data_IF_123339936745
#
_entry.id   IF_123339936745
#
_cell.length_a   1.000
_cell.length_b   1.000
_cell.length_c   1.000
_cell.angle_alpha   90.00
_cell.angle_beta   90.00
_cell.angle_gamma   90.00
#
_symmetry.space_group_name_H-M   'P 1'
#
loop_
_entity.id
_entity.type
_entity.pdbx_description
1 polymer ?
#
# COMPACT_ATOMS: atom_id res chain seq x y z
N UNK A 1 15.14 -50.82 27.85
CA UNK A 1 16.22 -49.78 28.87
C UNK A 1 15.68 -48.48 28.27
N UNK A 2 15.54 -47.32 28.44
CA UNK A 2 15.19 -46.24 27.81
C UNK A 2 16.34 -45.08 28.91
N UNK A 3 17.17 -44.26 28.09
CA UNK A 3 17.97 -43.67 28.87
C UNK A 3 17.37 -42.06 28.79
N UNK A 4 17.07 -41.88 29.93
CA UNK A 4 16.78 -40.10 30.47
C UNK A 4 17.89 -39.21 29.74
N UNK A 5 17.11 -38.33 29.31
CA UNK A 5 18.37 -36.82 29.48
C UNK A 5 17.48 -35.82 29.97
N UNK A 6 18.17 -35.31 30.77
CA UNK A 6 18.12 -33.81 31.86
C UNK A 6 18.13 -32.81 31.06
N UNK A 7 17.11 -31.79 30.82
CA UNK A 7 16.70 -30.25 30.45
C UNK A 7 16.96 -29.69 31.65
N UNK A 8 18.07 -29.11 31.72
CA UNK A 8 18.31 -27.30 33.07
C UNK A 8 18.14 -26.43 31.88
N UNK A 9 17.14 -25.77 32.93
CA UNK A 9 16.65 -23.97 32.36
C UNK A 9 17.97 -23.26 32.24
N UNK A 10 17.96 -22.70 31.26
CA UNK A 10 19.12 -21.38 31.03
C UNK A 10 17.90 -20.47 31.47
N UNK A 11 18.38 -19.42 32.57
CA UNK A 11 17.51 -18.59 32.38
C UNK A 11 18.55 -16.97 32.16
N UNK A 12 17.78 -15.69 32.14
CA UNK A 12 18.30 -14.68 31.25
C UNK A 12 17.49 -13.95 31.78
N UNK A 13 18.64 -13.25 33.16
CA UNK A 13 17.98 -11.80 33.43
C UNK A 13 18.84 -11.02 32.74
N UNK A 14 18.04 -9.38 32.47
CA UNK A 14 18.31 -7.88 32.28
C UNK A 14 19.86 -7.75 32.59
N UNK A 15 19.72 -6.34 31.60
CA UNK A 15 20.69 -5.10 31.77
C UNK A 15 22.18 -4.76 31.82
N UNK A 16 22.68 -3.65 31.33
CA UNK A 16 22.24 -2.63 30.87
C UNK A 16 23.15 -1.85 29.41
N UNK A 17 22.22 -0.87 29.03
CA UNK A 17 22.70 0.29 28.25
C UNK A 17 23.70 1.09 28.22
N UNK A 18 24.97 1.12 27.25
CA UNK A 18 25.69 2.21 27.53
C UNK A 18 26.18 3.30 25.89
N UNK A 19 25.87 4.18 26.48
CA UNK A 19 25.70 5.43 25.28
C UNK A 19 27.34 5.69 25.17
N UNK A 20 27.53 6.20 23.98
CA UNK A 20 28.93 6.72 24.02
C UNK A 20 29.10 7.77 22.30
N UNK A 21 28.33 9.02 23.55
CA UNK A 21 29.15 10.21 22.03
C UNK A 21 30.24 10.43 22.24
N UNK A 22 31.04 10.60 20.59
CA UNK A 22 32.27 11.56 20.50
C UNK A 22 32.38 12.77 19.64
N UNK A 23 32.22 13.48 20.85
CA UNK A 23 32.68 15.17 20.29
C UNK A 23 34.01 14.98 19.51
N UNK A 24 34.70 15.59 18.43
CA UNK A 24 35.65 15.92 17.75
C UNK A 24 35.80 17.53 17.50
N UNK A 25 36.59 18.32 18.46
CA UNK A 25 37.09 19.56 18.34
C UNK A 25 38.70 19.63 17.59
N UNK A 26 38.33 20.61 16.30
CA UNK A 26 39.30 21.24 16.35
C UNK A 26 39.57 22.48 15.90
N UNK A 27 40.20 23.88 16.67
CA UNK A 27 40.51 25.33 16.18
C UNK A 27 42.07 25.18 15.40
N UNK A 28 42.07 25.97 14.59
CA UNK A 28 41.92 27.47 14.66
C UNK A 28 42.76 28.46 13.54
N UNK A 29 42.38 29.68 12.97
CA UNK A 29 43.34 29.99 12.24
C UNK A 29 42.50 31.60 12.17
N UNK A 30 43.12 32.40 12.20
CA UNK A 30 43.24 34.02 12.69
C UNK A 30 42.90 35.22 11.15
N UNK A 31 41.85 35.76 11.02
CA UNK A 31 42.36 37.26 11.56
C UNK A 31 42.71 38.14 9.87
N UNK A 32 42.34 39.22 9.41
CA UNK A 32 41.68 40.05 9.33
C UNK A 32 40.56 41.07 8.78
N UNK A 33 39.02 41.02 9.09
CA UNK A 33 38.72 42.59 9.82
C UNK A 33 39.31 43.79 9.17
N UNK A 34 38.15 44.59 8.42
CA UNK A 34 37.90 45.92 8.29
C UNK A 34 36.96 45.72 7.22
N UNK A 35 35.78 47.72 7.43
CA UNK A 35 34.95 47.99 7.81
C UNK A 35 33.66 48.60 7.91
N UNK A 36 33.04 48.32 8.86
CA UNK A 36 31.54 49.04 8.92
C UNK A 36 31.09 50.47 8.40
N UNK A 37 30.71 50.77 8.26
CA UNK A 37 29.87 52.12 8.02
C UNK A 37 28.47 52.26 7.89
N UNK A 38 28.36 53.28 9.12
CA UNK A 38 26.77 53.87 9.58
C UNK A 38 27.11 55.36 9.27
N UNK A 39 26.10 55.86 9.53
CA UNK A 39 24.63 56.13 8.69
C UNK A 39 23.84 57.49 7.86
N UNK A 40 23.30 57.63 6.98
CA UNK A 40 22.24 59.00 6.54
C UNK A 40 20.88 58.73 6.98
N UNK A 41 20.09 59.55 7.49
CA UNK A 41 18.61 60.17 7.53
C UNK A 41 18.80 61.33 6.99
N UNK A 42 17.85 61.96 6.75
CA UNK A 42 16.47 61.14 6.30
C UNK A 42 15.89 62.42 5.42
N UNK A 43 15.11 61.96 3.99
CA UNK A 43 14.36 62.30 3.38
C UNK A 43 12.62 61.74 3.67
N UNK A 44 11.81 62.73 4.38
CA UNK A 44 10.66 62.61 5.12
C UNK A 44 9.34 62.71 3.29
N UNK A 45 8.93 61.77 3.11
CA UNK A 45 7.88 62.03 1.49
C UNK A 45 6.91 61.82 2.40
N UNK A 46 5.93 62.92 3.16
CA UNK A 46 4.18 62.50 3.18
C UNK A 46 4.02 61.88 2.11
N UNK A 47 3.55 60.33 1.91
CA UNK A 47 2.58 60.03 1.71
C UNK A 47 1.37 59.66 2.15
N UNK A 48 0.10 60.64 1.69
CA UNK A 48 -0.90 60.64 1.93
C UNK A 48 -1.77 59.15 1.84
N UNK A 49 -1.83 58.11 2.88
CA UNK A 49 -2.08 56.74 2.86
C UNK A 49 -3.66 57.05 2.99
N UNK A 50 -4.59 57.36 2.26
CA UNK A 50 -6.43 57.57 3.15
C UNK A 50 -7.04 57.31 1.44
N UNK A 51 -6.58 56.98 0.22
CA UNK A 51 -7.29 57.17 -0.61
C UNK A 51 -7.05 56.01 -2.08
N UNK A 52 -6.42 54.70 -1.23
CA UNK A 52 -6.25 53.86 -1.97
C UNK A 52 -7.10 52.40 -1.99
N UNK A 53 -7.26 52.35 -0.57
CA UNK A 53 -8.14 50.32 -0.23
C UNK A 53 -9.14 50.39 -0.71
N UNK A 54 -10.01 51.40 -0.50
CA UNK A 54 -11.56 50.72 -0.95
C UNK A 54 -11.76 50.59 -2.60
N UNK A 55 -10.90 51.25 -3.45
CA UNK A 55 -10.70 51.27 -4.64
C UNK A 55 -9.77 49.51 -5.41
N UNK A 56 -9.22 49.27 -4.29
CA UNK A 56 -8.66 47.91 -4.74
C UNK A 56 -9.45 46.35 -4.02
N UNK A 57 -10.09 46.83 -3.32
CA UNK A 57 -11.08 45.74 -2.88
C UNK A 57 -12.41 45.64 -3.92
N UNK A 58 -12.76 47.02 -4.43
CA UNK A 58 -13.77 46.89 -5.01
C UNK A 58 -13.59 46.32 -6.31
N UNK A 59 -12.56 46.92 -7.04
CA UNK A 59 -11.91 46.31 -8.20
C UNK A 59 -11.94 44.75 -8.43
N UNK A 60 -11.21 44.18 -7.03
CA UNK A 60 -11.38 42.38 -6.78
C UNK A 60 -12.86 41.88 -6.99
N UNK A 61 -13.61 42.63 -6.16
CA UNK A 61 -15.05 42.27 -6.07
C UNK A 61 -15.76 42.31 -7.26
N UNK A 62 -15.43 43.39 -8.29
CA UNK A 62 -15.96 43.27 -9.80
C UNK A 62 -15.33 42.32 -10.64
N UNK A 63 -14.28 42.12 -10.66
CA UNK A 63 -13.43 40.99 -11.25
C UNK A 63 -13.70 39.82 -11.14
N UNK A 64 -14.00 39.68 -9.63
CA UNK A 64 -14.69 38.26 -9.04
C UNK A 64 -16.21 37.98 -9.46
N UNK A 65 -17.02 39.29 -9.83
CA UNK A 65 -18.05 38.99 -10.15
C UNK A 65 -18.52 39.29 -11.77
N UNK A 66 -17.12 39.24 -12.58
CA UNK A 66 -17.39 39.28 -14.25
C UNK A 66 -16.60 38.41 -15.14
N UNK A 67 -15.71 37.41 -14.08
CA UNK A 67 -15.79 36.30 -14.49
C UNK A 67 -16.33 35.63 -15.22
N UNK A 68 -16.69 35.12 -16.61
CA UNK A 68 -17.30 34.37 -17.01
C UNK A 68 -17.63 33.15 -16.09
N UNK A 69 -18.97 33.20 -15.74
CA UNK A 69 -19.59 31.67 -15.87
C UNK A 69 -19.34 30.46 -16.50
N UNK A 70 -18.34 30.18 -17.09
CA UNK A 70 -17.79 29.31 -18.20
C UNK A 70 -17.37 28.21 -17.86
N UNK A 71 -17.21 28.24 -16.62
CA UNK A 71 -16.27 26.83 -16.20
C UNK A 71 -17.08 26.05 -14.76
N UNK A 72 -18.29 26.30 -14.41
CA UNK A 72 -19.60 25.76 -13.81
C UNK A 72 -20.71 25.56 -14.67
N UNK A 73 -20.35 24.42 -15.51
CA UNK A 73 -21.57 23.40 -15.84
C UNK A 73 -20.96 22.35 -14.29
N UNK A 74 -22.09 21.89 -14.20
CA UNK A 74 -21.95 20.87 -12.79
C UNK A 74 -21.11 19.77 -13.61
N UNK A 75 -19.80 19.90 -13.74
CA UNK A 75 -19.01 18.70 -14.43
C UNK A 75 -19.27 17.86 -13.29
N UNK A 76 -20.43 16.54 -13.36
CA UNK A 76 -20.77 15.59 -12.43
C UNK A 76 -19.71 15.43 -11.84
N UNK A 77 -19.23 15.56 -10.70
CA UNK A 77 -18.26 14.84 -10.08
C UNK A 77 -18.19 13.49 -9.58
N UNK A 78 -19.16 13.10 -9.54
CA UNK A 78 -19.79 11.55 -9.33
C UNK A 78 -19.13 10.60 -10.35
N UNK A 79 -19.32 11.36 -11.89
CA UNK A 79 -18.80 10.51 -13.03
C UNK A 79 -17.08 10.90 -13.19
N UNK A 80 -16.13 11.21 -12.47
CA UNK A 80 -15.07 11.60 -12.30
C UNK A 80 -14.14 10.10 -12.03
N UNK A 81 -13.24 9.63 -13.06
CA UNK A 81 -12.76 8.16 -12.42
C UNK A 81 -12.31 8.61 -10.79
N UNK A 82 -11.53 9.19 -10.62
CA UNK A 82 -10.85 9.28 -9.13
C UNK A 82 -12.25 9.24 -8.16
N UNK A 83 -13.02 10.03 -8.24
CA UNK A 83 -14.30 10.02 -7.31
C UNK A 83 -14.74 8.68 -7.42
N UNK A 84 -15.04 7.80 -8.39
CA UNK A 84 -15.52 6.18 -8.49
C UNK A 84 -14.94 5.57 -8.04
N UNK A 85 -13.19 5.22 -8.01
CA UNK A 85 -12.77 4.47 -7.09
C UNK A 85 -12.39 5.08 -5.56
N UNK A 86 -12.67 6.11 -5.14
CA UNK A 86 -12.51 6.40 -4.09
C UNK A 86 -13.63 6.15 -3.56
N UNK A 87 -14.80 5.93 -3.96
CA UNK A 87 -16.35 5.66 -3.13
C UNK A 87 -16.14 4.49 -3.27
N UNK A 88 -15.52 3.30 -4.26
CA UNK A 88 -15.27 1.58 -3.77
C UNK A 88 -14.19 1.57 -2.97
N UNK A 89 -13.28 2.33 -2.84
CA UNK A 89 -12.26 1.80 -1.57
C UNK A 89 -13.13 2.59 -0.04
N UNK A 90 -13.82 3.36 -0.38
CA UNK A 90 -14.82 3.90 1.27
C UNK A 90 -15.28 3.19 1.44
N UNK A 91 -15.99 2.20 0.30
CA UNK A 91 -17.52 1.20 0.42
C UNK A 91 -16.56 -0.53 1.33
N UNK A 92 -15.67 -0.75 0.58
CA UNK A 92 -14.36 -1.57 1.35
C UNK A 92 -14.10 -0.96 2.98
N UNK A 93 -13.66 -0.11 3.30
CA UNK A 93 -12.94 0.55 4.11
C UNK A 93 -14.50 -0.01 5.44
N UNK A 94 -15.59 0.84 4.86
CA UNK A 94 -16.90 1.15 6.04
C UNK A 94 -17.17 -0.39 6.19
N UNK A 95 -16.99 -1.53 5.05
CA UNK A 95 -17.39 -2.81 5.50
C UNK A 95 -16.62 -3.32 6.48
N UNK A 96 -15.17 -2.88 6.57
CA UNK A 96 -14.16 -3.55 7.49
C UNK A 96 -14.47 -2.95 8.57
N UNK A 97 -14.72 -1.87 8.93
CA UNK A 97 -15.05 -1.48 10.22
C UNK A 97 -16.35 -1.68 10.80
N UNK A 98 -17.25 -2.25 10.40
CA UNK A 98 -18.69 -2.38 10.43
C UNK A 98 -18.27 -3.80 10.90
N UNK A 99 -18.22 -4.72 9.84
CA UNK A 99 -17.85 -6.15 9.94
C UNK A 99 -16.15 -7.03 10.85
N UNK A 100 -15.18 -5.77 10.70
CA UNK A 100 -13.54 -6.36 11.10
C UNK A 100 -12.47 -7.14 9.86
N UNK A 101 -12.02 -7.10 10.24
CA UNK A 101 -10.65 -7.75 9.41
C UNK A 101 -10.54 -9.00 9.48
N UNK A 102 -11.59 -9.79 9.90
CA UNK A 102 -11.87 -11.18 9.75
C UNK A 102 -12.82 -11.93 10.55
N UNK A 103 -13.30 -13.03 10.94
CA UNK A 103 -14.19 -13.43 11.77
C UNK A 103 -15.29 -13.65 11.19
N UNK A 104 -16.18 -14.26 11.66
CA UNK A 104 -17.65 -14.63 11.08
C UNK A 104 -18.65 -13.21 10.64
N UNK A 105 -17.99 -12.39 11.17
CA UNK A 105 -19.03 -11.00 10.44
C UNK A 105 -18.83 -10.38 9.39
N UNK A 106 -17.37 -10.87 9.43
CA UNK A 106 -17.00 -10.47 7.78
C UNK A 106 -17.05 -11.32 6.64
N UNK A 107 -17.61 -12.15 6.53
CA UNK A 107 -18.01 -13.18 5.46
C UNK A 107 -18.68 -12.66 4.63
N UNK A 108 -18.35 -13.51 3.35
CA UNK A 108 -19.04 -13.58 2.01
C UNK A 108 -20.43 -14.37 2.59
N UNK A 109 -21.66 -13.50 2.29
CA UNK A 109 -22.98 -14.14 2.67
C UNK A 109 -23.18 -15.16 1.81
N UNK A 110 -22.75 -15.43 0.78
CA UNK A 110 -23.19 -16.36 -0.74
C UNK A 110 -22.16 -17.95 0.03
N UNK A 111 -20.48 -17.66 -0.04
CA UNK A 111 -19.49 -18.52 0.29
C UNK A 111 -19.23 -18.76 1.42
N UNK A 112 -19.54 -18.37 2.78
CA UNK A 112 -19.22 -18.17 3.76
C UNK A 112 -17.73 -17.99 4.20
N UNK A 113 -17.24 -17.37 3.31
CA UNK A 113 -15.86 -17.20 3.50
C UNK A 113 -15.15 -15.75 3.64
N UNK A 114 -14.18 -15.58 4.50
CA UNK A 114 -13.65 -14.03 5.10
C UNK A 114 -13.08 -13.24 4.52
N UNK A 115 -13.59 -12.16 3.98
CA UNK A 115 -13.50 -11.19 2.65
C UNK A 115 -12.10 -10.71 3.20
N UNK A 116 -11.86 -9.97 4.28
CA UNK A 116 -10.47 -8.88 3.79
C UNK A 116 -9.27 -10.07 3.69
N UNK A 117 -9.17 -11.27 4.43
CA UNK A 117 -7.50 -11.67 3.97
C UNK A 117 -7.86 -12.31 2.60
N UNK A 118 -8.95 -13.05 2.48
CA UNK A 118 -9.21 -13.15 0.93
C UNK A 118 -8.31 -12.32 -0.22
N UNK A 119 -8.87 -10.60 -0.05
CA UNK A 119 -8.74 -10.21 -1.17
C UNK A 119 -7.40 -9.65 -0.84
N UNK A 120 -6.66 -9.84 -0.07
CA UNK A 120 -5.10 -9.49 0.47
C UNK A 120 -4.64 -10.62 -0.46
N UNK A 121 -5.13 -11.64 -0.20
CA UNK A 121 -4.47 -13.03 -0.80
C UNK A 121 -4.37 -13.02 -2.20
N UNK A 122 -5.41 -13.02 -3.16
CA UNK A 122 -6.29 -12.63 -4.23
C UNK A 122 -4.98 -11.95 -4.89
N UNK A 123 -4.78 -10.74 -4.43
CA UNK A 123 -4.06 -9.57 -5.35
C UNK A 123 -2.19 -10.10 -5.87
N UNK A 124 -2.05 -10.86 -4.34
CA UNK A 124 -0.87 -11.79 -4.31
C UNK A 124 -0.90 -12.63 -5.73
N UNK A 125 -1.93 -13.13 -5.55
CA UNK A 125 -1.97 -14.29 -7.02
C UNK A 125 -2.06 -13.77 -8.12
N UNK A 126 -2.51 -13.03 -7.94
CA UNK A 126 -2.52 -12.14 -9.60
C UNK A 126 -1.94 -11.74 -10.06
N UNK A 127 -0.59 -11.37 -8.81
CA UNK A 127 0.80 -10.44 -9.32
C UNK A 127 1.77 -11.74 -9.51
N UNK A 128 1.39 -13.36 -10.22
CA UNK A 128 1.97 -14.07 -10.48
C UNK A 128 3.30 -13.96 -11.52
N UNK A 129 2.88 -13.21 -12.86
CA UNK A 129 3.91 -12.43 -14.23
C UNK A 129 4.42 -11.42 -13.82
N UNK A 130 4.99 -10.38 -12.71
CA UNK A 130 5.44 -9.96 -12.15
C UNK A 130 6.60 -10.36 -12.44
N UNK A 131 7.27 -10.43 -13.87
CA UNK A 131 8.73 -9.97 -13.93
C UNK A 131 9.87 -8.74 -14.33
N UNK A 132 11.03 -8.06 -13.52
CA UNK A 132 12.38 -7.48 -14.67
C UNK A 132 12.78 -7.87 -15.10
N UNK A 133 12.71 -9.17 -15.89
CA UNK A 133 13.67 -9.28 -16.83
C UNK A 133 13.04 -8.92 -17.97
N UNK A 134 13.40 -7.88 -18.82
CA UNK A 134 12.86 -7.56 -20.04
C UNK A 134 13.13 -8.12 -20.92
N UNK A 135 12.45 -9.04 -22.19
CA UNK A 135 12.82 -9.13 -23.58
C UNK A 135 12.13 -7.98 -23.88
N UNK A 136 12.80 -7.00 -24.70
CA UNK A 136 12.53 -5.88 -25.85
C UNK A 136 11.49 -6.28 -26.56
N UNK A 137 10.73 -5.15 -26.22
CA UNK A 137 9.07 -5.37 -27.46
C UNK A 137 8.90 -4.06 -26.93
N UNK A 138 8.34 -3.23 -27.91
CA UNK A 138 8.01 -2.35 -28.11
C UNK A 138 6.30 -2.14 -27.33
N UNK A 139 5.66 -1.02 -26.48
CA UNK A 139 4.33 -0.51 -26.23
C UNK A 139 3.49 -1.07 -26.07
N UNK A 140 2.65 -0.38 -24.85
CA UNK A 140 2.69 0.60 -24.21
C UNK A 140 2.27 1.39 -23.07
N UNK A 141 2.46 1.86 -21.74
CA UNK A 141 1.75 2.62 -20.35
C UNK A 141 0.61 3.29 -20.97
N UNK A 142 -0.56 3.23 -20.45
CA UNK A 142 -1.72 3.98 -20.29
C UNK A 142 -1.97 3.83 -18.60
N UNK A 143 -0.89 3.60 -18.11
CA UNK A 143 -0.97 3.83 -16.32
C UNK A 143 -1.11 5.25 -15.70
N UNK A 144 -2.13 5.58 -15.80
CA UNK A 144 -2.86 6.64 -14.52
C UNK A 144 -2.47 6.53 -12.88
N UNK A 145 -1.91 6.94 -12.65
CA UNK A 145 -1.69 7.27 -11.31
C UNK A 145 -2.93 7.79 -10.47
N UNK A 146 -3.78 7.12 -9.58
CA UNK A 146 -4.52 8.00 -9.12
C UNK A 146 -4.60 8.15 -7.79
N UNK A 147 -4.46 9.06 -7.14
CA UNK A 147 -3.94 9.46 -5.93
C UNK A 147 -5.30 9.32 -5.00
N UNK A 148 -5.63 8.43 -4.28
CA UNK A 148 -6.55 8.24 -3.48
C UNK A 148 -6.28 8.98 -1.99
N UNK A 149 -7.61 9.97 -1.31
CA UNK A 149 -7.23 11.26 -0.15
C UNK A 149 -6.44 10.62 0.32
N UNK A 150 -5.25 11.13 0.95
CA UNK A 150 -4.61 10.59 2.45
C UNK A 150 -5.75 10.68 3.42
N UNK A 151 -5.43 9.72 4.16
CA UNK A 151 -5.77 10.10 5.81
C UNK A 151 -4.92 10.90 7.07
N UNK A 152 -5.77 11.75 7.50
CA UNK A 152 -5.19 12.64 8.56
C UNK A 152 -4.20 12.66 9.44
N UNK A 153 -3.10 11.45 8.88
CA UNK A 153 -1.70 11.79 9.34
C UNK A 153 -0.77 12.02 8.52
N UNK A 154 -0.05 13.17 8.65
CA UNK A 154 1.04 13.56 8.16
C UNK A 154 2.23 12.71 7.72
N UNK A 155 2.23 12.01 6.52
CA UNK A 155 3.64 11.02 5.96
C UNK A 155 4.15 12.29 5.00
N UNK A 156 5.09 11.89 5.00
CA UNK A 156 6.15 12.54 3.39
C UNK A 156 6.34 12.02 2.74
N UNK A 157 6.05 12.95 1.30
CA UNK A 157 5.96 12.43 0.42
C UNK A 157 6.98 11.91 -0.68
N UNK A 158 8.08 11.90 -0.19
CA UNK A 158 9.61 11.56 -0.84
C UNK A 158 9.94 10.15 -1.34
N UNK A 159 8.55 8.61 -0.80
CA UNK A 159 9.01 7.49 -1.04
C UNK A 159 7.79 7.28 -2.19
N UNK A 160 7.43 7.98 -2.85
CA UNK A 160 6.43 7.64 -3.80
C UNK A 160 6.72 6.24 -4.38
N UNK A 161 5.61 4.88 -4.15
CA UNK A 161 5.80 3.49 -4.89
C UNK A 161 5.66 3.73 -6.51
N UNK A 162 6.68 4.23 -7.19
CA UNK A 162 6.56 4.57 -8.60
C UNK A 162 7.38 2.94 -9.30
N UNK A 163 7.30 1.78 -8.61
CA UNK A 163 7.88 0.74 -8.40
C UNK A 163 7.49 -0.09 -9.92
N UNK A 164 6.69 0.10 -9.87
CA UNK A 164 5.91 -0.84 -11.31
C UNK A 164 6.22 -0.37 -12.82
N UNK A 165 6.56 0.64 -13.49
CA UNK A 165 6.95 1.22 -14.47
C UNK A 165 7.66 0.93 -15.62
N UNK A 166 8.10 -0.75 -15.34
CA UNK A 166 9.25 -1.16 -16.59
C UNK A 166 8.78 -2.67 -16.78
N UNK A 167 8.10 -3.17 -17.29
CA UNK A 167 8.01 -4.40 -18.32
C UNK A 167 6.56 -4.76 -18.45
N UNK A 168 6.35 -5.50 -19.85
CA UNK A 168 5.43 -6.02 -20.45
C UNK A 168 4.76 -7.23 -19.76
N UNK A 169 4.81 -7.15 -18.24
CA UNK A 169 3.74 -7.69 -17.42
C UNK A 169 3.91 -7.22 -16.05
N UNK A 170 2.45 -6.65 -15.80
CA UNK A 170 2.85 -6.12 -14.52
C UNK A 170 2.10 -7.01 -13.32
N UNK A 171 1.68 -7.87 -13.57
CA UNK A 171 0.56 -8.61 -12.38
C UNK A 171 -0.09 -7.70 -11.77
N UNK A 172 -1.58 -7.79 -11.10
CA UNK A 172 -2.20 -7.21 -10.54
C UNK A 172 -3.25 -6.70 -11.80
N UNK A 173 -3.38 -7.44 -12.54
CA UNK A 173 -4.01 -7.33 -14.38
C UNK A 173 -5.00 -7.87 -14.44
N UNK A 174 -5.87 -8.91 -12.93
CA UNK A 174 -6.83 -9.42 -13.21
C UNK A 174 -6.48 -11.11 -14.19
N UNK A 175 -5.44 -11.68 -14.68
CA UNK A 175 -5.03 -12.90 -14.93
C UNK A 175 -5.94 -14.18 -14.15
N UNK A 176 -5.85 -13.52 -12.51
CA UNK A 176 -5.93 -14.93 -11.64
C UNK A 176 -7.50 -15.64 -12.11
N UNK A 177 -8.63 -14.58 -12.43
CA UNK A 177 -9.90 -15.03 -12.78
C UNK A 177 -9.96 -16.62 -13.98
N UNK A 178 -8.41 -16.94 -14.76
CA UNK A 178 -8.54 -17.81 -15.27
C UNK A 178 -7.31 -18.94 -14.73
N UNK A 179 -7.06 -18.53 -13.42
CA UNK A 179 -6.01 -19.23 -13.24
C UNK A 179 -6.71 -20.25 -11.56
N UNK A 180 -8.03 -20.28 -11.22
CA UNK A 180 -8.22 -20.24 -9.86
C UNK A 180 -8.48 -22.16 -9.72
N UNK A 181 -7.87 -22.83 -10.82
CA UNK A 181 -7.62 -24.31 -10.94
C UNK A 181 -6.12 -24.52 -10.67
N UNK A 182 -5.27 -23.69 -10.58
CA UNK A 182 -3.95 -23.79 -10.48
C UNK A 182 -3.44 -24.16 -8.72
N UNK A 183 -2.31 -24.78 -8.71
CA UNK A 183 -1.55 -25.39 -7.80
C UNK A 183 -1.36 -23.88 -6.69
N UNK A 184 -2.18 -23.80 -5.65
CA UNK A 184 -1.43 -22.51 -4.66
C UNK A 184 -2.95 -21.46 -4.83
N UNK A 185 -3.84 -22.04 -5.98
CA UNK A 185 -4.97 -21.12 -5.82
C UNK A 185 -6.08 -21.60 -4.68
N UNK A 186 -5.98 -22.94 -4.35
CA UNK A 186 -6.81 -23.44 -3.80
C UNK A 186 -7.98 -22.31 -2.90
N UNK A 187 -9.39 -22.73 -3.12
CA UNK A 187 -10.18 -21.87 -2.05
C UNK A 187 -10.61 -20.51 -2.44
N UNK A 188 -9.91 -20.13 -3.80
CA UNK A 188 -9.70 -18.35 -4.24
C UNK A 188 -10.93 -18.50 -4.89
N UNK A 189 -11.79 -17.50 -5.60
CA UNK A 189 -13.37 -17.85 -6.32
C UNK A 189 -13.46 -16.25 -6.30
N UNK A 190 -14.19 -16.28 -8.12
CA UNK A 190 -14.54 -14.63 -8.32
C UNK A 190 -16.02 -14.99 -7.37
N UNK A 191 -16.43 -15.41 -6.83
CA UNK A 191 -17.55 -15.01 -6.26
C UNK A 191 -16.86 -14.39 -4.71
N UNK A 192 -15.95 -14.27 -4.38
CA UNK A 192 -15.03 -13.57 -2.80
C UNK A 192 -14.61 -12.49 -3.63
N UNK A 193 -14.35 -12.03 -4.85
CA UNK A 193 -13.52 -10.74 -5.56
C UNK A 193 -14.97 -9.65 -5.23
N UNK A 194 -13.90 -8.50 -4.85
CA UNK A 194 -14.69 -7.38 -4.48
C UNK A 194 -14.81 -6.99 -5.97
N UNK A 195 -15.75 -6.09 -6.38
CA UNK A 195 -16.57 -5.95 -7.55
C UNK A 195 -17.34 -4.64 -7.66
N UNK A 196 -17.27 -3.78 -8.73
CA UNK A 196 -18.28 -2.78 -8.99
C UNK A 196 -18.15 -2.44 -10.52
N UNK A 197 -19.75 -1.89 -11.00
CA UNK A 197 -19.78 -2.23 -12.55
C UNK A 197 -19.34 -0.60 -13.10
N UNK A 198 -18.59 -0.24 -12.64
CA UNK A 198 -18.20 1.13 -12.99
C UNK A 198 -16.24 1.58 -12.69
N UNK A 199 -15.79 0.10 -12.40
CA UNK A 199 -14.56 0.00 -12.19
C UNK A 199 -14.11 -0.95 -12.53
N UNK A 200 -12.94 -1.12 -13.24
CA UNK A 200 -12.39 -2.08 -13.92
C UNK A 200 -11.90 -3.32 -12.49
N UNK A 201 -12.45 -4.87 -13.11
CA UNK A 201 -12.29 -5.75 -12.50
C UNK A 201 -10.70 -5.91 -11.73
N UNK A 202 -9.45 -5.71 -12.32
CA UNK A 202 -8.47 -5.58 -11.77
C UNK A 202 -7.94 -4.90 -10.56
N UNK A 203 -8.67 -3.48 -11.09
CA UNK A 203 -8.82 -2.31 -9.94
C UNK A 203 -9.51 -2.35 -8.89
N UNK A 204 -10.64 -3.20 -9.02
CA UNK A 204 -11.42 -3.65 -7.68
C UNK A 204 -10.50 -4.57 -6.82
N UNK A 205 -9.80 -5.27 -7.57
CA UNK A 205 -9.11 -6.32 -6.66
C UNK A 205 -8.34 -5.55 -6.09
N UNK A 206 -7.21 -4.89 -6.30
CA UNK A 206 -5.87 -4.20 -6.20
C UNK A 206 -6.53 -3.17 -5.14
N UNK A 207 -7.86 -2.25 -5.49
CA UNK A 207 -8.06 -1.67 -4.19
C UNK A 207 -8.56 -1.86 -2.93
N UNK A 208 -9.60 -3.41 -3.24
CA UNK A 208 -10.16 -3.65 -2.25
C UNK A 208 -8.56 -4.27 -1.18
N UNK A 209 -8.01 -4.67 -1.55
CA UNK A 209 -6.70 -5.17 -0.72
C UNK A 209 -5.62 -4.12 -0.48
N UNK A 210 -5.55 -2.72 -0.78
CA UNK A 210 -4.79 -1.91 -0.39
C UNK A 210 -6.10 -1.32 0.35
N UNK A 211 -7.13 -1.12 0.70
CA UNK A 211 -8.23 -0.90 1.35
C UNK A 211 -8.40 -1.47 2.58
N UNK A 212 -8.54 -2.59 2.36
CA UNK A 212 -7.91 -3.75 3.29
C UNK A 212 -6.83 -3.51 4.20
N UNK A 213 -6.06 -3.57 3.97
CA UNK A 213 -4.51 -3.45 4.55
C UNK A 213 -4.60 -2.01 5.41
N UNK A 214 -5.33 -0.56 4.59
CA UNK A 214 -5.00 0.59 5.59
C UNK A 214 -6.28 0.44 6.80
N UNK A 215 -7.20 -0.03 6.16
CA UNK A 215 -8.42 -0.19 7.59
C UNK A 215 -7.60 -1.10 8.28
N UNK A 216 -7.29 -2.13 8.30
CA UNK A 216 -6.64 -3.40 9.65
C UNK A 216 -5.58 -3.08 10.05
N UNK A 217 -5.20 -1.74 9.89
CA UNK A 217 -3.86 -1.38 10.58
C UNK A 217 -2.61 -0.81 10.06
N UNK A 218 -2.48 -1.60 8.95
CA UNK A 218 -1.19 -1.36 7.99
C UNK A 218 -0.99 -0.08 7.03
N UNK A 219 -0.20 -0.25 6.31
CA UNK A 219 0.31 1.19 5.75
C UNK A 219 -0.24 1.61 4.87
N UNK A 220 -0.43 2.76 4.31
CA UNK A 220 -1.18 3.44 3.23
C UNK A 220 -0.63 2.81 1.88
N UNK A 221 -1.04 2.42 1.18
CA UNK A 221 -0.71 2.05 -0.42
C UNK A 221 -0.94 2.83 -1.30
N UNK A 222 -0.21 3.61 -2.34
CA UNK A 222 -0.27 4.20 -3.38
C UNK A 222 -0.88 3.09 -4.65
N UNK A 223 -2.08 3.45 -5.01
CA UNK A 223 -2.99 2.81 -6.10
C UNK A 223 -2.34 3.27 -7.90
N UNK A 224 -2.36 2.32 -8.48
CA UNK A 224 -2.62 2.53 -9.87
C UNK A 224 -3.58 1.85 -10.57
N UNK A 225 -4.27 3.00 -11.54
CA UNK A 225 -5.50 1.32 -12.49
C UNK A 225 -5.16 1.89 -13.51
N UNK A 226 -5.47 0.96 -14.22
CA UNK A 226 -5.44 0.43 -15.56
C UNK A 226 -4.44 -0.40 -16.04
N UNK A 227 -3.88 -1.54 -14.95
CA UNK A 227 -3.35 -3.00 -15.37
C UNK A 227 -4.28 -3.81 -15.59
N UNK A 228 -3.91 -4.31 -16.74
CA UNK A 228 -4.57 -5.20 -17.51
C UNK A 228 -3.47 -5.99 -18.54
N UNK A 229 -3.84 -7.57 -18.37
CA UNK A 229 -3.36 -8.48 -19.35
C UNK A 229 -4.37 -9.50 -19.82
N UNK A 230 -4.17 -9.67 -21.04
CA UNK A 230 -4.69 -10.57 -21.84
C UNK A 230 -4.60 -11.99 -21.58
N UNK A 231 -5.36 -13.04 -20.98
CA UNK A 231 -4.66 -14.04 -20.84
C UNK A 231 -4.57 -14.69 -19.08
N UNK A 232 -4.03 -15.99 -18.61
CA UNK A 232 -3.71 -16.62 -17.62
C UNK A 232 -2.01 -16.28 -17.84
N UNK A 233 -1.41 -15.94 -16.54
CA UNK A 233 -0.28 -16.06 -16.44
C UNK A 233 0.54 -17.12 -16.76
N UNK A 234 2.16 -17.55 -16.82
CA UNK A 234 2.21 -18.39 -16.67
C UNK A 234 2.14 -19.42 -15.16
N UNK A 235 2.54 -21.01 -15.57
CA UNK A 235 2.18 -21.48 -14.55
C UNK A 235 3.45 -21.50 -13.38
N UNK A 236 3.93 -21.59 -12.18
CA UNK A 236 4.83 -22.14 -11.32
C UNK A 236 5.62 -20.75 -10.99
N UNK A 237 4.91 -19.73 -11.51
CA UNK A 237 5.28 -18.46 -10.84
C UNK A 237 5.19 -18.11 -9.70
N UNK A 238 4.60 -18.27 -8.42
CA UNK A 238 3.96 -18.31 -7.44
C UNK A 238 4.62 -19.27 -6.55
N UNK A 239 5.22 -18.79 -5.61
CA UNK A 239 5.34 -19.57 -4.16
C UNK A 239 4.61 -20.43 -3.73
N UNK A 240 4.68 -21.89 -3.55
CA UNK A 240 3.80 -23.14 -2.65
C UNK A 240 4.34 -22.95 -1.68
N UNK A 241 3.59 -23.47 -0.74
CA UNK A 241 4.09 -24.15 1.05
C UNK A 241 5.00 -24.64 1.01
N UNK A 242 4.85 -25.84 -0.21
CA UNK A 242 5.95 -26.72 -0.09
C UNK A 242 7.05 -26.87 -0.87
N UNK A 243 7.42 -25.64 -1.10
CA UNK A 243 8.15 -25.31 -2.05
C UNK A 243 9.80 -25.28 -1.34
N UNK A 244 10.72 -25.76 -1.56
CA UNK A 244 12.25 -24.98 -0.75
C UNK A 244 12.02 -23.66 -0.59
N UNK A 245 12.74 -23.36 0.54
CA UNK A 245 12.71 -21.75 0.85
C UNK A 245 13.31 -21.11 -0.38
N UNK A 246 14.26 -21.56 -0.98
CA UNK A 246 15.37 -20.95 -2.07
C UNK A 246 14.81 -21.24 -3.47
N UNK A 247 13.55 -21.46 -3.67
CA UNK A 247 13.00 -21.66 -4.95
C UNK A 247 11.62 -19.91 -4.63
N UNK A 248 11.05 -20.27 -3.11
CA UNK A 248 10.48 -19.10 -3.00
C UNK A 248 11.01 -17.63 -3.13
N UNK A 249 12.52 -17.57 -2.79
CA UNK A 249 12.93 -16.83 -2.80
C UNK A 249 13.12 -16.24 -3.54
N UNK A 250 13.89 -16.67 -4.91
CA UNK A 250 14.10 -16.74 -6.34
C UNK A 250 13.05 -16.12 -7.23
N UNK A 251 11.83 -17.14 -7.20
CA UNK A 251 10.56 -15.92 -6.82
C UNK A 251 10.38 -14.95 -7.35
N UNK A 252 10.40 -14.59 -5.86
CA UNK A 252 10.28 -13.37 -5.32
C UNK A 252 11.31 -12.60 -5.70
N UNK A 253 12.56 -12.20 -6.44
CA UNK A 253 13.63 -11.76 -6.93
C UNK A 253 13.04 -11.49 -7.87
N UNK A 254 12.69 -12.62 -9.19
CA UNK A 254 12.13 -12.78 -10.27
C UNK A 254 10.97 -11.39 -10.17
N UNK A 255 10.03 -11.43 -9.38
CA UNK A 255 9.00 -10.18 -8.80
C UNK A 255 9.97 -8.93 -8.85
N UNK A 256 11.25 -8.67 -8.74
CA UNK A 256 11.76 -7.72 -8.35
C UNK A 256 12.26 -6.74 -6.78
N UNK A 257 11.97 -8.15 -6.21
CA UNK A 257 11.79 -7.63 -4.72
C UNK A 257 13.15 -8.07 -4.00
N UNK A 258 13.92 -7.15 -3.18
CA UNK A 258 15.38 -7.23 -2.20
C UNK A 258 14.69 -8.45 -1.17
N UNK A 259 15.35 -8.83 -0.90
CA UNK A 259 15.94 -9.84 0.67
C UNK A 259 14.69 -8.93 2.01
N UNK A 260 14.46 -8.10 2.33
CA UNK A 260 13.66 -7.09 3.63
C UNK A 260 12.46 -7.15 2.63
N UNK A 261 11.97 -6.76 1.42
CA UNK A 261 10.85 -6.76 1.08
C UNK A 261 10.20 -8.31 0.49
N UNK A 262 11.02 -9.09 0.61
CA UNK A 262 10.61 -10.56 0.45
C UNK A 262 9.88 -10.92 1.92
N UNK A 263 10.68 -10.76 3.14
CA UNK A 263 10.10 -11.02 4.45
C UNK A 263 9.16 -10.13 4.58
N UNK A 264 8.91 -8.87 4.63
CA UNK A 264 7.80 -7.81 4.66
C UNK A 264 6.37 -8.31 3.69
N UNK A 265 7.07 -8.92 2.78
CA UNK A 265 5.35 -9.37 2.23
C UNK A 265 4.94 -10.95 1.99
N UNK A 266 5.72 -11.56 2.05
CA UNK A 266 5.47 -12.72 2.30
C UNK A 266 5.10 -13.35 3.89
N UNK A 267 5.56 -13.21 4.86
CA UNK A 267 5.91 -12.85 6.65
C UNK A 267 4.88 -11.63 6.94
N UNK A 268 5.24 -10.54 6.38
CA UNK A 268 4.20 -9.54 7.21
C UNK A 268 2.66 -9.63 6.44
N UNK A 269 2.37 -10.00 5.49
CA UNK A 269 0.62 -10.27 5.01
C UNK A 269 0.53 -11.17 5.49
N UNK A 270 1.03 -12.42 6.39
CA UNK A 270 0.23 -13.57 7.15
C UNK A 270 -0.14 -12.98 8.45
N UNK A 271 0.15 -11.64 9.14
CA UNK A 271 -0.50 -11.42 10.34
C UNK A 271 -2.17 -11.17 10.04
N UNK A 272 -2.20 -10.64 8.67
CA UNK A 272 -4.12 -11.32 8.14
C UNK A 272 -4.29 -12.55 7.84
N UNK A 273 -4.71 -13.33 8.70
CA UNK A 273 -5.45 -14.51 8.18
C UNK A 273 -4.86 -15.72 8.43
N UNK A 274 -5.39 -17.14 7.50
CA UNK A 274 -4.52 -17.95 8.05
C UNK A 274 -5.30 -19.33 7.17
N UNK A 275 -4.75 -20.73 7.37
CA UNK A 275 -5.28 -21.54 6.35
C UNK A 275 -6.44 -22.50 6.60
N UNK A 276 -7.09 -22.97 5.83
CA UNK A 276 -8.52 -24.04 5.92
C UNK A 276 -8.24 -25.60 5.83
N UNK A 277 -8.49 -26.31 6.43
CA UNK A 277 -8.26 -27.72 6.09
C UNK A 277 -9.02 -28.00 4.77
N UNK A 278 -10.08 -27.79 4.42
CA UNK A 278 -10.82 -27.44 3.29
C UNK A 278 -10.29 -27.46 2.17
N UNK A 279 -9.26 -26.80 2.43
CA UNK A 279 -8.53 -26.05 1.17
C UNK A 279 -6.59 -26.91 1.43
N UNK A 280 -6.49 -26.32 1.98
CA UNK A 280 -5.06 -27.63 2.61
C UNK A 280 -5.18 -28.55 3.14
N UNK A 281 -5.54 -29.51 3.12
CA UNK A 281 -5.89 -30.83 4.39
C UNK A 281 -4.39 -31.52 4.53
N UNK A 282 -3.24 -31.47 3.75
CA UNK A 282 -1.89 -31.68 3.88
C UNK A 282 -1.05 -30.86 4.88
N UNK A 283 -1.35 -29.17 5.28
CA UNK A 283 -0.73 -28.86 5.71
C UNK A 283 -1.81 -28.52 7.42
N UNK A 284 -2.73 -28.57 7.46
CA UNK A 284 -3.69 -28.26 8.60
C UNK A 284 -4.97 -29.56 8.93
N UNK A 285 -5.10 -29.59 9.82
CA UNK A 285 -6.22 -30.79 10.46
C UNK A 285 -7.74 -29.77 10.73
N UNK A 286 -6.84 -28.15 11.08
CA UNK A 286 -8.47 -27.54 12.06
C UNK A 286 -9.28 -26.61 10.76
N UNK A 287 -10.16 -26.26 10.93
CA UNK A 287 -11.64 -25.42 10.11
C UNK A 287 -10.68 -24.54 10.01
N UNK A 288 -10.03 -23.57 10.82
CA UNK A 288 -9.07 -22.43 10.56
C UNK A 288 -7.65 -22.56 10.95
N UNK A 289 -6.86 -22.65 10.94
CA UNK A 289 -5.43 -22.51 11.66
C UNK A 289 -4.88 -20.82 11.26
N UNK A 290 -5.06 -20.02 12.10
CA UNK A 290 -4.27 -18.34 12.02
C UNK A 290 -2.75 -18.78 11.83
N UNK A 291 -2.16 -17.49 10.89
CA UNK A 291 -0.72 -17.86 11.00
C UNK A 291 0.07 -17.11 11.97
N UNK A 292 -0.99 -15.90 13.27
CA UNK A 292 -0.09 -16.18 14.37
C UNK A 292 -1.56 -15.88 15.12
N UNK A 293 -1.08 -14.97 16.55
CA UNK A 293 -2.27 -14.50 17.21
C UNK A 293 -3.34 -13.58 17.42
N UNK A 294 -3.66 -12.84 16.30
CA UNK A 294 -3.48 -12.12 16.09
C UNK A 294 -4.00 -12.05 14.57
N UNK A 295 -5.13 -12.90 14.03
CA UNK A 295 -5.43 -12.71 12.33
C UNK A 295 -6.09 -11.73 12.01
N UNK A 296 -6.99 -11.23 12.84
CA UNK A 296 -7.71 -10.00 12.23
C UNK A 296 -7.11 -8.68 12.87
N UNK A 297 -5.85 -8.55 12.84
CA UNK A 297 -5.02 -7.02 12.81
C UNK A 297 -3.70 -7.47 12.03
N UNK A 298 -3.81 -6.30 11.54
CA UNK A 298 -2.23 -5.69 10.78
C UNK A 298 -1.44 -5.12 11.61
N UNK A 299 -0.47 -6.28 11.96
CA UNK A 299 0.39 -5.82 13.06
C UNK A 299 1.89 -6.48 13.14
N UNK A 300 2.99 -6.47 13.95
CA UNK A 300 3.93 -7.27 13.76
C UNK A 300 3.70 -8.92 15.04
N UNK A 301 3.01 -9.33 14.96
CA UNK A 301 2.83 -10.36 16.01
C UNK A 301 3.01 -11.75 14.99
N UNK A 302 3.22 -11.95 13.66
CA UNK A 302 4.10 -12.80 12.59
C UNK A 302 5.11 -12.66 12.90
N UNK A 303 5.86 -11.58 13.44
CA UNK A 303 7.49 -11.60 13.56
C UNK A 303 7.99 -12.77 15.17
N UNK A 304 7.08 -12.60 15.95
CA UNK A 304 7.26 -12.99 17.36
C UNK A 304 7.25 -14.83 17.30
#
# INVERSE_FOLDING_TARGET
>A
MPRHVSLTPITYGPEPVRSLYKTHHRGLHSFPLIPETQPSSPHILHFTTQAMFPRILCAAAALAAAAPLVSALPNDVSNRHDFIYQEFADKVKLFIAENGCGGDSSRNPKTGRVLPPLWLRLIFHDSGDVSLKGEGGDAPPVSRVVSLRPSPHPFRPDSTATWFQSNGSFGLDGSIIFELGRPGNEGLAIADMAHHTSVLMPDTMNLAAIATIAACGGPEIQFTSGLKHPGPDPHHLLPLPSDPNELSVENMFRMGFNASQVVAIVTGSHTLGGLHAANNPHLTSLEFAPFDFTPTVFDNNIFK
#
